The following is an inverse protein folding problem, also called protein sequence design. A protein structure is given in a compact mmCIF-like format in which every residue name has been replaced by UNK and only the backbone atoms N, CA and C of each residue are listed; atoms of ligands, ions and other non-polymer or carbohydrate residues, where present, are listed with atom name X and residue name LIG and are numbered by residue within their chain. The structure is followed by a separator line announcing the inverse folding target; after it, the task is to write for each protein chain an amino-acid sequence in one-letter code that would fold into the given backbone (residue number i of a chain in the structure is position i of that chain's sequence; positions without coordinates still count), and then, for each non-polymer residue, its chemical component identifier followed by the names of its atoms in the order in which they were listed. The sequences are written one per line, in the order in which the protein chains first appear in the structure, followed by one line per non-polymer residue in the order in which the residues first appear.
data_IF_733315909884
#
_entry.id   IF_733315909884
#
_cell.length_a   1.000
_cell.length_b   1.000
_cell.length_c   1.000
_cell.angle_alpha   90.00
_cell.angle_beta   90.00
_cell.angle_gamma   90.00
#
_symmetry.space_group_name_H-M   'P 1'
#
loop_
_entity.id
_entity.type
_entity.pdbx_description
1 polymer ?
#
# COMPACT_ATOMS: atom_id res chain seq x y z
N UNK A 1 12.33 -3.28 -7.53
CA UNK A 1 11.71 -4.56 -8.29
C UNK A 1 10.61 -4.36 -8.55
N UNK A 2 9.40 -4.28 -8.01
CA UNK A 2 8.28 -4.11 -8.63
C UNK A 2 8.41 -2.30 -9.93
N UNK A 3 8.64 -1.45 -9.37
CA UNK A 3 9.31 -0.27 -10.48
C UNK A 3 9.30 -0.70 -11.51
N UNK A 4 10.69 -1.52 -11.69
CA UNK A 4 11.14 -1.94 -12.53
C UNK A 4 10.70 -2.97 -13.13
N UNK A 5 9.94 -4.09 -12.81
CA UNK A 5 9.02 -5.03 -13.76
C UNK A 5 8.04 -3.96 -14.25
N UNK A 6 7.12 -2.72 -14.04
CA UNK A 6 6.24 -2.24 -14.55
C UNK A 6 6.80 -1.31 -15.51
N UNK A 7 7.92 -1.15 -15.39
CA UNK A 7 8.89 -0.17 -16.34
C UNK A 7 9.59 -1.15 -17.41
N UNK A 8 9.22 -2.52 -17.16
CA UNK A 8 9.96 -3.66 -18.42
C UNK A 8 8.28 -3.95 -19.19
N UNK A 9 7.81 -4.04 -18.41
CA UNK A 9 6.33 -4.54 -18.76
C UNK A 9 5.76 -3.64 -19.56
N UNK A 10 5.74 -2.05 -19.53
CA UNK A 10 5.71 -0.97 -20.35
C UNK A 10 6.37 -1.12 -21.66
N UNK A 11 7.57 -1.10 -21.44
CA UNK A 11 8.62 -1.54 -22.80
C UNK A 11 7.84 -2.59 -23.71
N UNK A 12 7.84 -3.69 -23.01
CA UNK A 12 7.49 -5.08 -23.76
C UNK A 12 6.39 -4.99 -24.39
N UNK A 13 5.07 -3.91 -23.87
CA UNK A 13 3.77 -3.99 -24.17
C UNK A 13 3.95 -3.00 -25.25
N UNK A 14 4.85 -1.55 -25.10
CA UNK A 14 5.17 -0.60 -26.48
C UNK A 14 5.60 -0.80 -28.04
N UNK A 15 6.59 -2.24 -27.60
CA UNK A 15 7.34 -2.90 -28.95
C UNK A 15 6.10 -3.89 -29.60
N UNK A 16 5.30 -3.83 -30.26
CA UNK A 16 5.50 -4.86 -31.52
C UNK A 16 5.15 -6.72 -30.73
N UNK A 17 5.11 -6.49 -29.96
CA UNK A 17 4.91 -7.78 -29.76
C UNK A 17 3.49 -8.74 -29.96
N UNK A 18 3.51 -9.79 -30.21
CA UNK A 18 2.31 -10.28 -30.82
C UNK A 18 1.49 -10.47 -29.56
N UNK A 19 0.08 -10.72 -29.98
CA UNK A 19 -1.09 -10.27 -28.81
C UNK A 19 -0.90 -11.89 -27.87
N UNK A 20 -0.68 -12.91 -28.18
CA UNK A 20 -0.53 -13.84 -27.91
C UNK A 20 0.31 -13.93 -26.29
N UNK A 21 1.76 -13.46 -26.42
CA UNK A 21 2.73 -13.02 -25.39
C UNK A 21 2.59 -12.04 -24.49
N UNK A 22 1.47 -10.69 -25.18
CA UNK A 22 0.84 -9.92 -24.19
C UNK A 22 -0.04 -10.57 -23.26
N UNK A 23 -0.98 -11.48 -23.57
CA UNK A 23 -1.70 -12.19 -22.95
C UNK A 23 -1.18 -13.10 -21.75
N UNK A 24 -0.34 -13.61 -21.69
CA UNK A 24 0.55 -15.06 -21.40
C UNK A 24 1.54 -13.78 -20.42
N UNK A 25 1.72 -12.54 -20.37
CA UNK A 25 2.24 -11.71 -19.55
C UNK A 25 1.15 -10.92 -18.94
N UNK A 26 0.41 -10.73 -19.11
CA UNK A 26 -0.91 -10.25 -18.18
C UNK A 26 -1.29 -11.49 -17.51
N UNK A 27 -1.59 -12.59 -18.12
CA UNK A 27 -1.81 -14.14 -17.23
C UNK A 27 -0.43 -14.08 -15.94
N UNK A 28 0.64 -14.45 -15.94
CA UNK A 28 1.44 -14.05 -15.40
C UNK A 28 2.02 -13.00 -14.43
N UNK A 29 1.57 -11.76 -14.72
CA UNK A 29 1.88 -10.58 -13.92
C UNK A 29 0.41 -10.41 -12.77
N UNK A 30 -0.55 -10.62 -13.42
CA UNK A 30 -1.40 -9.74 -12.74
C UNK A 30 -1.66 -11.00 -11.50
N UNK A 31 -1.57 -12.14 -11.87
CA UNK A 31 -2.21 -12.87 -10.44
C UNK A 31 -0.83 -12.55 -9.50
N UNK A 32 0.34 -12.29 -9.79
CA UNK A 32 1.38 -11.68 -8.72
C UNK A 32 0.67 -10.46 -8.21
N UNK A 33 0.15 -9.74 -9.29
CA UNK A 33 0.35 -8.23 -8.70
C UNK A 33 -1.19 -8.33 -7.77
N UNK A 34 -2.11 -9.01 -8.14
CA UNK A 34 -3.01 -9.83 -6.82
C UNK A 34 -2.88 -10.31 -5.66
N UNK A 35 -2.19 -11.24 -6.00
CA UNK A 35 -1.76 -11.64 -4.82
C UNK A 35 -0.99 -10.84 -3.91
N UNK A 36 -0.04 -10.15 -4.34
CA UNK A 36 0.76 -8.60 -3.86
C UNK A 36 0.02 -8.20 -3.03
N UNK A 37 -1.05 -7.28 -3.51
CA UNK A 37 -2.17 -6.75 -3.07
C UNK A 37 -2.98 -7.37 -1.85
N UNK A 38 -3.39 -8.23 -2.18
CA UNK A 38 -3.82 -9.62 -1.13
C UNK A 38 -3.26 -9.70 -0.28
N UNK A 39 -2.40 -9.99 0.00
CA UNK A 39 -0.83 -10.05 1.01
C UNK A 39 -0.78 -9.11 1.71
N UNK A 40 -1.04 -7.55 1.43
CA UNK A 40 -0.77 -6.39 2.12
C UNK A 40 -1.76 -6.39 3.54
N UNK A 41 -0.90 -5.87 4.32
CA UNK A 41 -1.54 -5.99 5.82
C UNK A 41 -2.53 -5.14 5.85
N UNK A 42 -3.44 -4.93 5.38
CA UNK A 42 -4.42 -4.07 5.60
C UNK A 42 -4.82 -3.32 7.35
N UNK A 43 -4.86 -2.17 7.36
CA UNK A 43 -5.55 -1.74 8.48
C UNK A 43 -7.04 -1.83 8.82
N UNK A 44 -7.05 -2.78 9.94
CA UNK A 44 -8.72 -2.61 10.39
C UNK A 44 -9.10 -2.03 11.45
N UNK A 45 -8.20 -1.70 12.24
CA UNK A 45 -8.34 -0.56 13.56
C UNK A 45 -6.73 0.08 13.84
N UNK A 46 -7.47 1.39 14.37
CA UNK A 46 -6.34 2.59 14.14
C UNK A 46 -6.64 3.11 15.53
N UNK A 47 -5.89 3.24 17.02
CA UNK A 47 -5.45 3.43 17.65
C UNK A 47 -4.40 5.00 17.62
N UNK A 48 -5.12 6.15 18.06
CA UNK A 48 -4.06 7.00 17.71
C UNK A 48 -4.06 7.85 19.24
N UNK A 49 -2.65 7.39 19.76
CA UNK A 49 -2.14 8.29 20.66
C UNK A 49 -1.71 9.76 20.51
N UNK A 50 -0.98 10.97 21.27
CA UNK A 50 -0.16 11.64 21.42
C UNK A 50 0.88 11.67 20.68
N UNK A 51 1.50 10.03 21.32
CA UNK A 51 3.06 9.66 21.14
C UNK A 51 3.21 8.05 20.88
N UNK A 52 2.34 7.72 20.18
CA UNK A 52 2.16 5.78 19.79
C UNK A 52 0.48 5.71 19.15
N UNK A 53 1.02 5.63 17.72
CA UNK A 53 -0.10 4.67 17.13
C UNK A 53 -0.19 3.24 17.02
N UNK A 54 -1.21 2.84 17.16
CA UNK A 54 -1.49 1.42 17.48
C UNK A 54 -1.86 0.71 16.37
N UNK A 55 -1.75 0.36 14.77
CA UNK A 55 -2.72 -0.19 13.91
C UNK A 55 -3.12 -1.52 13.77
N UNK A 56 -3.81 -1.67 13.98
CA UNK A 56 -4.55 -3.61 13.94
C UNK A 56 -4.44 -3.84 12.74
N UNK A 57 -3.88 -4.70 12.14
CA UNK A 57 -3.95 -5.44 11.07
C UNK A 57 -5.02 -6.42 10.90
N UNK A 58 -5.57 -6.44 9.57
CA UNK A 58 -6.18 -7.61 9.00
C UNK A 58 -6.38 -9.02 9.60
N UNK A 59 -4.57 -9.42 9.37
CA UNK A 59 -4.07 -10.46 9.55
C UNK A 59 -3.81 -10.94 11.51
N UNK A 60 -4.58 -9.78 12.09
CA UNK A 60 -4.47 -9.97 13.36
C UNK A 60 -3.36 -9.09 14.32
N UNK A 61 -2.41 -8.88 13.70
CA UNK A 61 -1.05 -8.29 14.39
C UNK A 61 -1.36 -6.71 14.77
N UNK A 62 -1.22 -6.74 15.98
CA UNK A 62 -0.97 -5.30 16.12
C UNK A 62 0.26 -4.53 16.26
N UNK A 63 0.20 -3.65 15.36
CA UNK A 63 1.74 -2.91 14.93
C UNK A 63 1.63 -1.53 15.77
N UNK A 64 2.26 -1.50 16.78
CA UNK A 64 2.49 -0.47 17.73
C UNK A 64 3.40 0.60 17.48
N UNK A 65 3.58 1.47 16.79
CA UNK A 65 4.63 2.63 16.40
C UNK A 65 4.69 4.02 17.40
N UNK A 66 6.15 3.55 17.69
CA UNK A 66 6.54 4.73 18.48
C UNK A 66 6.85 6.24 17.69
N UNK A 67 6.38 7.54 18.15
CA UNK A 67 7.48 8.44 17.48
C UNK A 67 8.91 8.22 17.50
N UNK A 68 9.84 9.05 16.18
CA UNK A 68 9.03 9.94 15.29
C UNK A 68 8.63 8.95 14.32
N UNK A 69 7.43 9.24 13.09
CA UNK A 69 6.95 8.63 12.82
C UNK A 69 7.73 8.82 11.08
N UNK A 70 8.12 7.59 10.39
CA UNK A 70 8.18 8.40 9.35
C UNK A 70 7.30 7.42 8.44
N UNK A 71 6.37 8.28 7.62
CA UNK A 71 5.51 8.31 6.86
C UNK A 71 5.63 9.09 5.35
N UNK A 72 5.37 7.90 4.54
CA UNK A 72 5.50 8.45 3.22
C UNK A 72 3.93 8.25 3.19
N UNK A 73 4.08 9.01 2.28
CA UNK A 73 2.55 9.97 1.56
C UNK A 73 1.87 9.30 0.39
N UNK A 74 1.33 8.83 -0.30
CA UNK A 74 0.54 8.22 -1.90
C UNK A 74 -0.76 9.00 -1.85
N UNK A 75 -0.86 8.90 -3.29
CA UNK A 75 -2.53 9.52 -3.79
C UNK A 75 -3.29 7.84 -3.12
N UNK A 76 -3.83 8.51 -1.84
CA UNK A 76 -5.28 7.45 -1.41
C UNK A 76 -5.00 6.43 -0.41
N UNK A 77 -3.41 6.58 0.46
CA UNK A 77 -2.65 5.89 1.00
C UNK A 77 -1.35 6.63 1.52
N UNK A 78 -1.33 6.22 2.76
CA UNK A 78 -0.08 6.58 3.80
C UNK A 78 0.24 5.43 4.10
N UNK A 79 1.78 5.10 3.92
CA UNK A 79 2.59 4.07 4.90
C UNK A 79 3.77 4.88 5.72
N UNK A 80 3.47 4.06 7.04
CA UNK A 80 4.11 4.06 8.29
C UNK A 80 4.90 2.82 8.53
N UNK A 81 6.20 3.21 8.37
CA UNK A 81 6.91 1.75 8.46
C UNK A 81 6.55 0.76 7.41
N UNK A 82 6.24 -0.18 8.44
CA UNK A 82 5.93 -1.61 7.30
C UNK A 82 4.03 -1.75 7.03
N UNK A 83 4.10 -0.32 7.61
CA UNK A 83 2.07 -0.48 7.49
C UNK A 83 2.03 0.03 6.29
N UNK A 84 0.76 -0.19 5.53
CA UNK A 84 0.09 0.52 4.45
C UNK A 84 -1.50 1.03 4.94
N UNK A 85 -1.92 2.28 5.25
CA UNK A 85 -3.26 2.94 5.65
C UNK A 85 -3.90 3.06 4.58
N UNK A 86 -4.65 2.75 3.89
CA UNK A 86 -5.63 2.93 3.30
C UNK A 86 -6.68 4.41 3.60
N UNK A 87 -7.33 5.33 2.51
CA UNK A 87 -8.12 6.34 3.03
C UNK A 87 -9.38 5.80 2.99
N UNK A 88 -9.71 5.06 2.11
CA UNK A 88 -10.83 3.91 1.98
C UNK A 88 -11.29 3.02 2.96
N UNK A 89 -10.47 2.61 3.79
CA UNK A 89 -10.69 1.79 5.10
C UNK A 89 -11.15 2.51 6.30
N UNK A 90 -11.04 4.40 5.96
CA UNK A 90 -11.60 5.37 7.39
C UNK A 90 -12.07 6.15 7.12
N UNK A 91 -13.31 7.00 7.98
CA UNK A 91 -14.22 8.05 7.72
C UNK A 91 -13.36 9.20 7.15
N UNK A 92 -13.40 10.07 6.84
CA UNK A 92 -12.75 11.17 6.21
C UNK A 92 -12.27 12.34 7.15
N UNK A 93 -12.81 12.10 8.43
CA UNK A 93 -12.52 13.26 9.90
C UNK A 93 -10.94 12.44 10.30
N UNK A 94 -11.07 10.69 10.72
CA UNK A 94 -10.24 10.42 11.21
C UNK A 94 -9.00 9.95 9.98
N UNK A 95 -9.17 10.02 9.21
CA UNK A 95 -7.44 10.36 7.69
C UNK A 95 -7.63 11.85 7.78
N UNK A 96 -8.10 12.61 8.17
CA UNK A 96 -7.79 14.53 8.07
C UNK A 96 -6.38 14.23 9.39
N UNK A 97 -7.27 13.86 11.15
CA UNK A 97 -6.81 13.83 12.22
C UNK A 97 -5.23 13.11 12.03
N UNK A 98 -5.30 11.68 11.19
CA UNK A 98 -3.93 10.63 10.92
C UNK A 98 -3.02 11.50 9.96
N UNK A 99 -3.83 12.44 8.46
CA UNK A 99 -2.29 13.28 8.22
C UNK A 99 -2.16 13.85 8.90
N UNK A 100 -2.56 14.71 9.55
CA UNK A 100 -1.92 15.84 10.53
C UNK A 100 -0.98 15.10 11.66
N UNK A 101 -1.18 13.92 12.57
CA UNK A 101 -0.34 13.64 13.10
C UNK A 101 0.46 13.13 12.65
N UNK A 102 0.46 12.95 11.48
CA UNK A 102 1.97 11.72 10.67
C UNK A 102 2.52 12.61 10.24
N UNK A 103 2.28 14.02 9.98
CA UNK A 103 3.05 15.28 9.38
C UNK A 103 3.28 16.14 10.32
N UNK A 104 3.62 16.20 11.43
CA UNK A 104 4.12 16.92 12.77
C UNK A 104 5.61 16.04 13.46
#
# INVERSE_FOLDING_TARGET
MLILLVLAAWAVLANGLPWWLRLALLLTVLPWLVRGWWRQPRAQALTLWPEALAVECTDGRRLHLSAPWRAAFWPGCVRVGPVLLYRDQMEDAVWRRLCLVLRA
#
